data_IF_972552853252
#
_entry.id   IF_972552853252
#
_cell.length_a   1.000
_cell.length_b   1.000
_cell.length_c   1.000
_cell.angle_alpha   90.00
_cell.angle_beta   90.00
_cell.angle_gamma   90.00
#
_symmetry.space_group_name_H-M   'P 1'
#
loop_
_entity.id
_entity.type
_entity.pdbx_description
1 polymer ?
#
# COMPACT_ATOMS: atom_id res chain seq x y z
N UNK A 1 16.59 -52.33 31.69
CA UNK A 1 15.52 -52.38 31.03
C UNK A 1 15.02 -51.11 31.29
N UNK A 2 15.31 -49.79 29.94
CA UNK A 2 14.80 -48.59 30.34
C UNK A 2 13.37 -48.63 29.96
N UNK A 3 12.03 -47.86 30.77
CA UNK A 3 11.03 -47.95 30.62
C UNK A 3 10.80 -46.94 29.45
N UNK A 4 10.16 -47.85 28.62
CA UNK A 4 9.76 -47.23 27.11
C UNK A 4 8.45 -45.98 27.41
N UNK A 5 8.93 -44.95 27.15
CA UNK A 5 7.71 -43.86 27.24
C UNK A 5 6.73 -44.16 26.41
N UNK A 6 5.63 -44.49 26.92
CA UNK A 6 4.32 -45.10 26.22
C UNK A 6 3.49 -44.02 26.07
N UNK A 7 3.77 -42.69 25.33
CA UNK A 7 2.15 -41.51 24.80
C UNK A 7 3.61 -40.72 23.73
N UNK A 8 3.76 -42.17 23.12
CA UNK A 8 3.87 -41.62 21.63
C UNK A 8 2.17 -41.39 20.35
N UNK A 9 1.67 -40.71 20.77
CA UNK A 9 0.49 -39.79 19.99
C UNK A 9 1.03 -39.06 18.91
N UNK A 10 0.32 -39.76 17.13
CA UNK A 10 0.50 -39.39 16.48
C UNK A 10 0.71 -37.97 15.98
N UNK A 11 1.60 -37.52 15.62
CA UNK A 11 1.93 -35.81 15.59
C UNK A 11 1.85 -34.87 13.81
N UNK A 12 0.92 -33.80 13.98
CA UNK A 12 1.42 -33.22 12.54
C UNK A 12 3.02 -32.76 12.67
N UNK A 13 3.40 -32.97 11.40
CA UNK A 13 4.76 -32.01 10.42
C UNK A 13 4.68 -30.54 9.99
N UNK A 14 4.82 -29.89 10.36
CA UNK A 14 4.60 -28.40 9.87
C UNK A 14 6.02 -28.29 9.09
N UNK A 15 5.51 -27.73 8.38
CA UNK A 15 6.76 -27.07 7.37
C UNK A 15 6.99 -25.55 7.22
N UNK A 16 8.20 -24.78 7.55
CA UNK A 16 8.23 -23.76 6.99
C UNK A 16 8.61 -23.06 5.71
N UNK A 17 7.73 -22.77 5.17
CA UNK A 17 8.16 -21.77 3.70
C UNK A 17 9.61 -22.38 3.14
N UNK A 18 9.93 -22.35 2.45
CA UNK A 18 11.35 -22.38 2.15
C UNK A 18 11.91 -21.23 1.41
N UNK A 19 10.79 -20.85 0.73
CA UNK A 19 11.11 -18.52 0.52
C UNK A 19 10.91 -17.86 1.56
N UNK A 20 11.73 -16.94 2.11
CA UNK A 20 11.37 -16.40 2.84
C UNK A 20 10.49 -15.30 2.90
N UNK A 21 9.70 -15.15 1.54
CA UNK A 21 8.45 -15.10 1.70
C UNK A 21 7.87 -15.53 0.50
N UNK A 22 6.25 -16.11 0.74
CA UNK A 22 5.55 -16.82 -0.27
C UNK A 22 4.00 -16.63 -0.25
N UNK A 23 3.46 -16.27 -0.98
CA UNK A 23 1.97 -16.35 -1.32
C UNK A 23 1.37 -17.25 -2.28
N UNK A 24 0.63 -17.76 -0.89
CA UNK A 24 -0.17 -19.18 -1.47
C UNK A 24 -1.86 -18.72 -2.53
N UNK A 25 -1.22 -18.74 -3.69
CA UNK A 25 -2.13 -18.01 -4.52
C UNK A 25 -3.92 -18.85 -4.55
N UNK A 26 -4.69 -18.11 -4.72
CA UNK A 26 -6.07 -18.99 -4.28
C UNK A 26 -7.10 -17.74 -4.64
N UNK A 27 -8.20 -17.79 -4.99
CA UNK A 27 -9.32 -16.79 -5.24
C UNK A 27 -10.70 -17.69 -4.78
N UNK A 28 -10.81 -18.71 -4.59
CA UNK A 28 -12.00 -19.49 -3.88
C UNK A 28 -11.62 -19.66 -2.51
N UNK A 29 -12.69 -20.62 -1.29
CA UNK A 29 -12.07 -20.99 -0.32
C UNK A 29 -11.09 -22.03 -0.09
N UNK A 30 -11.61 -23.16 -0.91
CA UNK A 30 -11.06 -24.46 -1.16
C UNK A 30 -9.75 -24.18 -1.51
N UNK A 31 -9.41 -23.60 -2.44
CA UNK A 31 -8.02 -23.04 -3.39
C UNK A 31 -7.08 -22.88 -2.17
N UNK A 32 -7.51 -21.47 -1.57
CA UNK A 32 -6.85 -21.21 0.00
C UNK A 32 -6.61 -22.22 0.98
N UNK A 33 -7.58 -22.66 1.29
CA UNK A 33 -7.31 -24.25 2.14
C UNK A 33 -6.23 -24.97 1.53
N UNK A 34 -6.45 -25.90 0.56
CA UNK A 34 -5.39 -26.81 -0.22
C UNK A 34 -4.09 -25.95 -0.24
N UNK A 35 -4.24 -24.55 -0.75
CA UNK A 35 -2.52 -24.41 -0.25
C UNK A 35 -2.55 -23.74 1.11
N UNK A 36 -2.66 -23.52 1.87
CA UNK A 36 -2.39 -23.06 3.43
C UNK A 36 -1.85 -24.65 3.62
N UNK A 37 -2.30 -25.80 3.68
CA UNK A 37 -2.25 -27.35 3.58
C UNK A 37 -0.79 -27.30 2.96
N UNK A 38 -0.69 -27.14 1.66
CA UNK A 38 0.49 -27.34 1.12
C UNK A 38 2.05 -26.88 1.52
N UNK A 39 1.85 -25.36 2.12
CA UNK A 39 2.09 -24.63 2.40
C UNK A 39 2.76 -24.70 4.52
N UNK A 40 2.28 -25.25 4.92
CA UNK A 40 2.07 -25.59 6.40
C UNK A 40 2.71 -27.18 6.80
N UNK A 41 1.74 -28.43 6.00
CA UNK A 41 2.16 -29.69 6.69
C UNK A 41 2.42 -30.27 5.38
N UNK A 42 3.40 -31.15 5.74
CA UNK A 42 4.14 -32.17 5.18
C UNK A 42 3.11 -33.62 5.14
N UNK A 43 2.64 -33.96 6.88
CA UNK A 43 1.81 -34.86 7.22
C UNK A 43 1.11 -34.50 8.45
N UNK A 44 -0.44 -35.02 8.05
CA UNK A 44 -0.95 -34.68 9.33
C UNK A 44 -2.10 -35.91 9.54
N UNK A 45 -1.71 -36.71 10.62
CA UNK A 45 -2.62 -37.65 10.80
C UNK A 45 -4.11 -37.84 10.93
N UNK A 46 -4.73 -36.58 11.30
CA UNK A 46 -6.09 -36.18 10.63
C UNK A 46 -6.25 -35.31 9.98
N UNK A 47 -7.27 -34.93 9.49
CA UNK A 47 -7.70 -33.62 8.76
C UNK A 47 -9.03 -33.46 9.03
N UNK A 48 -9.68 -32.03 9.21
CA UNK A 48 -10.83 -32.24 9.56
C UNK A 48 -11.66 -31.36 7.92
N UNK A 49 -12.72 -31.70 7.31
CA UNK A 49 -13.31 -31.77 6.86
C UNK A 49 -14.81 -30.45 6.84
N UNK A 50 -15.20 -29.63 5.92
CA UNK A 50 -15.92 -28.97 6.23
C UNK A 50 -16.82 -28.52 4.49
N UNK A 51 -18.12 -28.52 3.97
CA UNK A 51 -18.36 -27.98 2.85
C UNK A 51 -17.89 -26.48 2.41
N UNK A 52 -17.76 -26.63 1.39
CA UNK A 52 -17.51 -25.24 1.02
C UNK A 52 -18.28 -24.03 1.19
N UNK A 53 -19.54 -24.48 1.24
CA UNK A 53 -20.59 -23.80 1.43
C UNK A 53 -21.45 -23.67 2.78
N UNK A 54 -20.45 -24.81 3.80
CA UNK A 54 -21.27 -24.72 4.91
C UNK A 54 -20.49 -23.73 6.19
N UNK A 55 -21.12 -22.73 5.73
CA UNK A 55 -20.50 -21.91 6.73
C UNK A 55 -20.96 -21.93 8.42
N UNK A 56 -22.18 -22.26 8.60
CA UNK A 56 -22.35 -22.57 10.04
C UNK A 56 -21.42 -23.43 10.93
N UNK A 57 -21.02 -24.64 9.98
CA UNK A 57 -20.24 -25.62 10.42
C UNK A 57 -18.69 -25.24 10.80
N UNK A 58 -18.33 -24.00 9.69
CA UNK A 58 -16.90 -23.49 9.92
C UNK A 58 -15.91 -22.92 10.89
N UNK A 59 -16.76 -22.47 11.76
CA UNK A 59 -16.24 -22.29 12.85
C UNK A 59 -16.29 -23.20 13.91
N UNK A 60 -16.88 -24.45 14.20
CA UNK A 60 -16.55 -25.54 14.77
C UNK A 60 -15.84 -26.52 14.16
N UNK A 61 -15.25 -26.32 12.83
CA UNK A 61 -14.18 -26.96 11.87
C UNK A 61 -12.83 -26.45 12.39
N UNK A 62 -13.09 -25.14 12.59
CA UNK A 62 -11.76 -24.25 12.45
C UNK A 62 -11.30 -24.64 14.08
N UNK A 63 -12.15 -24.41 15.16
CA UNK A 63 -11.83 -24.92 16.43
C UNK A 63 -10.97 -26.00 16.17
N UNK A 64 -11.71 -26.92 16.26
CA UNK A 64 -11.41 -28.82 16.43
C UNK A 64 -10.00 -28.91 15.21
N UNK A 65 -10.02 -28.29 13.96
CA UNK A 65 -8.44 -28.37 13.60
C UNK A 65 -6.96 -27.68 14.37
N UNK A 66 -8.06 -26.63 15.03
CA UNK A 66 -6.38 -25.50 16.41
C UNK A 66 -6.00 -26.39 17.49
N UNK A 67 -7.46 -27.06 18.01
CA UNK A 67 -7.37 -28.03 18.84
C UNK A 67 -6.34 -28.99 19.23
N UNK A 68 -6.19 -29.61 17.53
CA UNK A 68 -6.54 -31.11 17.27
C UNK A 68 -4.63 -30.59 16.86
N UNK A 69 -3.98 -29.69 15.78
CA UNK A 69 -3.22 -28.84 15.56
C UNK A 69 -3.05 -29.54 13.40
N UNK A 70 -4.15 -29.76 13.31
CA UNK A 70 -4.77 -30.39 12.06
C UNK A 70 -4.99 -29.46 10.79
N UNK A 71 -4.80 -29.61 9.41
CA UNK A 71 -5.36 -28.61 8.79
C UNK A 71 -6.60 -28.90 8.12
N UNK A 72 -7.77 -27.54 7.95
CA UNK A 72 -9.27 -27.93 7.79
C UNK A 72 -8.97 -27.35 5.97
N UNK A 73 -9.91 -28.69 5.56
CA UNK A 73 -10.11 -28.93 3.66
C UNK A 73 -11.65 -28.18 3.63
N UNK A 74 -11.57 -27.55 2.34
CA UNK A 74 -13.26 -27.59 1.92
C UNK A 74 -13.59 -29.12 1.28
N UNK A 75 -14.33 -29.67 1.13
CA UNK A 75 -15.38 -30.14 0.38
C UNK A 75 -16.28 -29.75 -0.89
N UNK A 76 -15.93 -29.70 -1.79
CA UNK A 76 -16.43 -28.81 -2.82
C UNK A 76 -16.84 -30.10 -3.98
N UNK A 77 -18.11 -29.76 -4.83
CA UNK A 77 -18.79 -30.68 -5.94
C UNK A 77 -17.79 -30.18 -6.92
N UNK A 78 -17.60 -28.99 -7.00
CA UNK A 78 -16.61 -28.93 -8.38
C UNK A 78 -15.05 -30.06 -8.64
N UNK A 79 -15.63 -30.43 -9.53
CA UNK A 79 -14.43 -31.52 -9.91
C UNK A 79 -12.84 -31.36 -9.82
N UNK A 80 -12.45 -30.28 -10.45
CA UNK A 80 -10.56 -29.90 -10.68
C UNK A 80 -10.65 -29.95 -9.07
N UNK A 81 -11.06 -28.95 -8.29
CA UNK A 81 -10.89 -28.74 -6.97
C UNK A 81 -11.13 -30.28 -5.96
N UNK A 82 -12.32 -31.01 -6.43
CA UNK A 82 -12.13 -32.24 -5.43
C UNK A 82 -11.17 -32.98 -5.89
N UNK A 83 -10.30 -33.18 -6.95
CA UNK A 83 -9.26 -33.82 -7.03
C UNK A 83 -8.45 -33.43 -6.49
N UNK A 84 -8.09 -32.05 -6.69
CA UNK A 84 -6.91 -31.52 -6.01
C UNK A 84 -7.53 -31.65 -4.46
N UNK A 85 -8.25 -31.57 -3.90
CA UNK A 85 -8.17 -32.54 -2.48
C UNK A 85 -7.88 -33.35 -2.30
N UNK A 86 -8.60 -34.36 -3.23
CA UNK A 86 -8.16 -36.19 -2.59
C UNK A 86 -6.67 -35.97 -3.08
N UNK A 87 -5.68 -35.20 -3.74
CA UNK A 87 -4.43 -35.37 -3.60
C UNK A 87 -3.90 -35.28 -2.73
N UNK A 88 -4.17 -34.14 -2.02
CA UNK A 88 -3.74 -33.38 -1.19
C UNK A 88 -3.93 -34.51 0.10
N UNK A 89 -5.37 -35.02 0.63
CA UNK A 89 -5.68 -36.30 1.33
C UNK A 89 -4.43 -37.13 1.36
N UNK A 90 -3.97 -37.70 0.13
CA UNK A 90 -3.00 -38.67 -0.35
C UNK A 90 -1.92 -38.28 0.25
N UNK A 91 -1.34 -36.92 0.03
CA UNK A 91 0.04 -36.30 0.67
C UNK A 91 -0.41 -36.05 1.45
N UNK A 92 -1.19 -35.83 2.94
CA UNK A 92 -0.76 -35.50 4.12
C UNK A 92 -1.07 -37.01 5.03
N UNK A 93 -1.29 -37.98 4.10
CA UNK A 93 -2.21 -39.13 4.35
C UNK A 93 -1.98 -39.16 6.12
N UNK A 94 -3.60 -38.86 5.82
CA UNK A 94 -4.25 -39.07 7.48
C UNK A 94 -4.58 -40.48 7.72
N UNK A 95 -4.54 -40.73 8.97
CA UNK A 95 -5.61 -41.63 10.00
C UNK A 95 -6.76 -41.59 10.21
N UNK A 96 -6.96 -40.24 10.56
CA UNK A 96 -8.69 -40.31 10.61
C UNK A 96 -9.39 -38.71 9.83
N UNK A 97 -10.28 -38.96 9.33
CA UNK A 97 -10.94 -37.68 8.15
C UNK A 97 -12.15 -37.46 9.63
N UNK A 98 -12.30 -35.85 9.79
CA UNK A 98 -12.80 -35.45 10.39
C UNK A 98 -14.04 -34.52 9.74
N UNK A 99 -14.54 -35.07 9.46
CA UNK A 99 -16.17 -34.00 8.55
C UNK A 99 -16.65 -34.03 9.74
N UNK A 100 -17.31 -31.84 9.25
CA UNK A 100 -17.95 -31.60 9.99
C UNK A 100 -18.98 -30.94 9.40
N UNK A 101 -20.71 -30.99 9.45
CA UNK A 101 -21.38 -31.07 8.84
C UNK A 101 -22.16 -32.27 7.83
N UNK A 102 -23.12 -32.29 7.24
CA UNK A 102 -23.48 -33.26 6.33
C UNK A 102 -22.84 -33.54 5.52
N UNK A 103 -22.95 -32.54 4.78
CA UNK A 103 -21.94 -32.00 3.86
C UNK A 103 -20.73 -32.90 3.38
N UNK A 104 -19.88 -32.48 4.59
CA UNK A 104 -18.42 -33.04 4.41
C UNK A 104 -18.73 -34.54 4.96
N UNK A 105 -19.60 -35.18 5.40
CA UNK A 105 -20.09 -36.51 6.23
C UNK A 105 -20.31 -37.19 4.73
N UNK A 106 -21.11 -36.54 4.19
CA UNK A 106 -21.64 -37.22 2.65
C UNK A 106 -20.62 -37.50 1.68
N UNK A 107 -19.61 -36.31 1.89
CA UNK A 107 -18.72 -36.41 0.76
C UNK A 107 -17.36 -37.37 1.23
N UNK A 108 -16.87 -37.52 2.18
CA UNK A 108 -16.01 -38.48 3.38
C UNK A 108 -16.36 -39.94 2.93
N UNK A 109 -17.27 -40.14 3.07
CA UNK A 109 -18.11 -41.73 2.76
C UNK A 109 -18.04 -41.60 0.98
N UNK A 110 -17.78 -40.85 0.20
CA UNK A 110 -17.95 -41.40 -1.11
C UNK A 110 -16.84 -41.37 -1.71
N UNK A 111 -15.93 -40.42 -1.30
CA UNK A 111 -14.18 -40.67 -1.52
C UNK A 111 -13.32 -41.11 -0.38
N UNK A 112 -13.39 -43.00 0.23
CA UNK A 112 -12.51 -43.03 1.15
C UNK A 112 -11.19 -43.01 0.51
N UNK A 113 -10.36 -42.49 1.72
CA UNK A 113 -8.92 -42.38 1.56
C UNK A 113 -8.44 -43.86 2.21
N UNK A 114 -7.36 -44.36 1.62
CA UNK A 114 -7.20 -45.28 1.96
C UNK A 114 -6.05 -45.62 3.46
N UNK A 115 -6.50 -46.20 4.05
CA UNK A 115 -6.16 -46.59 5.76
C UNK A 115 -6.75 -45.33 6.68
N UNK A 116 -7.70 -44.38 5.93
CA UNK A 116 -8.24 -43.47 6.73
C UNK A 116 -9.43 -43.84 7.42
N UNK A 117 -9.67 -43.72 8.83
CA UNK A 117 -11.30 -44.15 9.71
C UNK A 117 -11.87 -42.28 9.18
N UNK A 118 -13.58 -42.44 8.68
CA UNK A 118 -14.00 -41.38 9.14
C UNK A 118 -14.91 -41.10 10.28
N UNK A 119 -14.33 -40.46 11.36
CA UNK A 119 -15.03 -40.16 12.53
C UNK A 119 -16.23 -39.30 12.52
N UNK A 120 -17.19 -38.94 12.27
CA UNK A 120 -18.00 -37.53 12.53
C UNK A 120 -17.70 -36.60 13.50
N UNK A 121 -17.79 -35.30 13.57
CA UNK A 121 -17.38 -34.07 14.56
C UNK A 121 -18.56 -34.51 15.92
N UNK A 122 -17.80 -34.72 16.95
CA UNK A 122 -18.82 -34.33 17.96
C UNK A 122 -17.89 -33.25 18.77
N UNK A 123 -19.03 -32.58 19.65
CA UNK A 123 -17.74 -31.73 20.51
C UNK A 123 -17.27 -32.27 21.78
N UNK A 124 -16.10 -32.48 22.12
CA UNK A 124 -15.54 -33.04 23.46
C UNK A 124 -15.21 -34.74 23.01
N UNK A 125 -15.02 -35.23 22.29
CA UNK A 125 -14.80 -36.27 21.34
C UNK A 125 -13.99 -36.46 20.30
N UNK A 126 -13.00 -35.19 20.11
CA UNK A 126 -11.41 -35.25 19.26
C UNK A 126 -11.23 -36.26 19.06
N UNK A 127 -10.39 -37.35 18.52
CA UNK A 127 -8.56 -37.71 18.93
C UNK A 127 -7.74 -37.13 19.38
N UNK A 128 -7.11 -37.83 20.15
CA UNK A 128 -5.97 -37.41 20.91
C UNK A 128 -4.57 -37.25 19.97
N UNK A 129 -4.08 -35.95 19.80
CA UNK A 129 -2.93 -35.94 18.77
C UNK A 129 -1.67 -35.49 19.80
N UNK A 130 -0.74 -35.53 19.46
CA UNK A 130 0.73 -35.20 19.95
C UNK A 130 0.66 -33.53 19.26
N UNK A 131 1.42 -32.56 20.19
CA UNK A 131 1.61 -31.41 19.55
C UNK A 131 2.35 -31.30 18.86
N UNK A 132 2.37 -29.95 17.43
CA UNK A 132 3.19 -30.15 16.38
C UNK A 132 4.54 -28.79 17.03
N UNK A 133 5.69 -29.31 16.78
CA UNK A 133 6.41 -27.50 16.89
C UNK A 133 6.51 -26.47 16.30
N UNK A 134 5.92 -25.18 17.03
CA UNK A 134 5.37 -23.77 16.66
C UNK A 134 6.01 -23.32 15.64
N UNK A 135 5.69 -22.76 14.53
CA UNK A 135 6.48 -21.99 13.21
C UNK A 135 6.46 -20.60 13.57
N UNK A 136 7.15 -20.43 15.08
CA UNK A 136 7.40 -18.76 15.60
C UNK A 136 8.52 -17.72 14.90
N UNK A 137 8.95 -18.56 13.86
CA UNK A 137 9.98 -17.50 12.71
C UNK A 137 8.61 -16.73 11.39
N UNK A 138 6.84 -17.83 11.45
CA UNK A 138 6.45 -17.10 10.50
C UNK A 138 5.34 -16.55 10.94
N UNK A 139 5.14 -15.36 9.84
CA UNK A 139 3.96 -14.12 10.03
C UNK A 139 2.93 -15.07 8.94
N UNK A 140 2.19 -15.07 8.61
CA UNK A 140 0.39 -15.72 8.15
C UNK A 140 -0.09 -14.24 7.90
N UNK A 141 -0.36 -13.50 6.77
CA UNK A 141 -1.26 -12.73 6.69
C UNK A 141 -2.52 -13.37 6.39
N UNK A 142 -3.52 -13.21 6.63
CA UNK A 142 -4.80 -13.41 6.24
C UNK A 142 -5.93 -12.07 6.08
N UNK A 143 -6.53 -12.61 4.93
CA UNK A 143 -7.90 -11.70 4.57
C UNK A 143 -9.19 -11.67 5.56
N UNK A 144 -9.43 -10.37 6.46
CA UNK A 144 -10.94 -11.17 6.99
C UNK A 144 -12.09 -11.01 5.86
N UNK A 145 -12.08 -11.72 5.29
CA UNK A 145 -12.95 -12.91 4.65
C UNK A 145 -13.72 -14.32 4.76
N UNK A 146 -14.33 -14.35 4.74
CA UNK A 146 -15.43 -15.67 4.54
C UNK A 146 -14.83 -17.12 3.86
N UNK A 147 -13.75 -16.25 2.72
CA UNK A 147 -13.41 -17.77 1.90
C UNK A 147 -11.97 -17.65 2.76
N UNK A 148 -11.80 -16.76 3.48
CA UNK A 148 -9.84 -17.00 4.01
C UNK A 148 -10.17 -18.47 4.99
N UNK A 149 -11.32 -18.80 5.51
CA UNK A 149 -11.72 -19.07 7.07
C UNK A 149 -10.94 -19.96 7.26
N UNK A 150 -11.21 -21.11 6.37
CA UNK A 150 -10.66 -22.50 6.48
C UNK A 150 -8.82 -22.86 6.69
N UNK A 151 -8.41 -21.54 5.32
CA UNK A 151 -6.91 -21.11 5.38
C UNK A 151 -6.26 -20.91 6.47
N UNK A 152 -7.07 -19.70 6.89
CA UNK A 152 -6.88 -19.14 8.30
C UNK A 152 -6.56 -19.96 9.71
N UNK A 153 -7.61 -20.85 9.71
CA UNK A 153 -7.72 -21.81 11.09
C UNK A 153 -6.50 -22.87 10.73
N UNK A 154 -6.31 -23.20 9.31
CA UNK A 154 -5.23 -24.33 9.04
C UNK A 154 -4.07 -23.47 9.78
N UNK A 155 -3.73 -21.94 9.31
CA UNK A 155 -2.44 -21.39 9.70
C UNK A 155 -2.54 -21.37 10.98
N UNK A 156 -3.55 -21.44 11.61
CA UNK A 156 -2.86 -21.53 13.32
C UNK A 156 -3.07 -22.87 13.85
N UNK A 157 -3.95 -23.71 13.51
CA UNK A 157 -3.40 -25.06 13.45
C UNK A 157 -1.97 -25.77 13.17
N UNK A 158 -1.37 -24.93 12.39
CA UNK A 158 0.28 -24.75 12.52
C UNK A 158 1.42 -24.19 13.56
N UNK A 159 0.39 -23.57 14.66
CA UNK A 159 0.81 -22.55 15.63
C UNK A 159 1.78 -21.50 14.94
N UNK A 160 1.64 -21.08 13.46
CA UNK A 160 2.51 -19.80 13.17
C UNK A 160 1.56 -18.40 13.55
N UNK A 161 2.41 -17.79 13.60
CA UNK A 161 1.61 -16.67 14.12
C UNK A 161 0.52 -15.57 12.66
N UNK A 162 -0.80 -15.61 13.35
CA UNK A 162 -2.12 -15.35 11.98
C UNK A 162 -1.93 -13.61 12.54
N UNK A 163 -2.14 -13.26 11.63
CA UNK A 163 -2.53 -11.79 11.12
C UNK A 163 -3.70 -11.41 10.37
N UNK A 164 -5.09 -11.55 10.93
CA UNK A 164 -5.67 -11.22 10.32
C UNK A 164 -6.03 -9.82 9.93
N UNK A 165 -6.37 -9.38 8.35
CA UNK A 165 -6.26 -7.92 8.31
C UNK A 165 -7.37 -8.06 7.47
N UNK A 166 -8.31 -6.54 6.81
CA UNK A 166 -8.85 -6.51 6.32
C UNK A 166 -8.41 -5.27 4.60
N UNK A 167 -6.76 -5.59 4.56
CA UNK A 167 -6.48 -4.90 2.99
C UNK A 167 -5.23 -5.70 3.38
N UNK A 168 -5.31 -5.94 1.85
CA UNK A 168 -4.05 -6.65 1.63
C UNK A 168 -2.62 -5.81 1.36
N UNK A 169 -2.77 -4.65 1.33
CA UNK A 169 -1.42 -4.13 2.07
C UNK A 169 -1.16 -3.39 3.43
N UNK A 170 -0.34 -4.57 3.94
CA UNK A 170 -0.35 -4.36 5.24
C UNK A 170 0.20 -2.82 5.93
N UNK A 171 0.79 -1.91 5.05
CA UNK A 171 1.15 -0.39 5.13
C UNK A 171 -0.61 0.74 5.15
N UNK A 172 -1.39 -0.38 5.01
CA UNK A 172 -2.77 0.85 5.22
C UNK A 172 -3.00 0.73 6.25
N UNK A 173 -2.76 -0.02 7.37
CA UNK A 173 -3.31 -0.03 8.78
C UNK A 173 -2.21 0.14 9.78
N UNK A 174 -2.65 1.03 10.82
CA UNK A 174 -1.49 1.37 12.01
C UNK A 174 -1.08 0.32 13.30
N UNK A 175 -2.38 -0.19 13.60
CA UNK A 175 -2.30 -1.45 14.32
C UNK A 175 -1.38 -2.59 12.96
N UNK A 176 -1.69 -2.95 12.24
CA UNK A 176 -0.71 -4.22 11.59
C UNK A 176 0.52 -3.62 11.43
N UNK A 177 0.76 -2.43 11.00
CA UNK A 177 2.09 -1.51 11.01
C UNK A 177 2.73 -2.13 12.43
N UNK A 178 2.37 -1.45 13.68
CA UNK A 178 2.91 -1.38 15.23
C UNK A 178 3.01 -3.24 15.43
N UNK A 179 2.07 -4.06 15.05
CA UNK A 179 1.90 -5.32 15.01
C UNK A 179 3.13 -6.25 14.02
N UNK A 180 3.66 -5.56 12.67
CA UNK A 180 4.92 -6.41 12.05
C UNK A 180 5.78 -5.38 12.94
N UNK A 181 6.08 -4.32 12.97
CA UNK A 181 7.33 -3.77 13.98
C UNK A 181 7.88 -4.52 15.04
N UNK A 182 6.78 -4.73 15.98
CA UNK A 182 7.07 -5.64 17.13
C UNK A 182 7.64 -6.85 16.65
N UNK A 183 7.91 -7.43 15.64
CA UNK A 183 7.75 -9.08 15.68
C UNK A 183 9.29 -9.43 14.72
N UNK A 184 10.22 -10.34 14.94
CA UNK A 184 11.29 -10.90 14.69
C UNK A 184 11.09 -12.32 13.47
N UNK A 185 9.78 -11.89 13.11
CA UNK A 185 9.45 -13.05 11.74
C UNK A 185 10.31 -12.91 10.60
N UNK A 186 11.25 -13.82 10.34
CA UNK A 186 12.12 -13.84 9.16
C UNK A 186 11.30 -14.77 8.23
N UNK A 187 10.08 -15.22 8.05
CA UNK A 187 9.36 -15.75 6.84
C UNK A 187 7.66 -15.05 6.57
N UNK A 188 7.25 -14.79 5.75
CA UNK A 188 6.09 -14.66 5.34
C UNK A 188 4.97 -15.16 4.55
N UNK A 189 4.19 -15.63 4.73
CA UNK A 189 3.01 -16.24 3.93
C UNK A 189 1.61 -15.49 4.02
N UNK A 190 1.64 -15.12 2.72
CA UNK A 190 -0.07 -14.12 2.53
C UNK A 190 -0.24 -15.54 1.85
N UNK A 191 -1.77 -15.45 2.58
CA UNK A 191 -2.76 -16.24 1.90
C UNK A 191 -3.79 -15.63 0.75
N UNK A 192 -3.70 -16.22 -0.33
CA UNK A 192 -4.35 -15.53 -1.58
C UNK A 192 -3.71 -14.49 -2.07
N UNK A 193 -4.62 -14.48 -3.45
CA UNK A 193 -3.68 -13.95 -4.80
C UNK A 193 -3.76 -12.43 -4.41
N UNK A 194 -5.11 -12.15 -3.95
CA UNK A 194 -4.92 -10.07 -3.25
C UNK A 194 -3.82 -9.58 -2.82
N UNK A 195 -2.86 -10.50 -2.28
CA UNK A 195 -1.60 -10.08 -1.58
C UNK A 195 -0.55 -9.51 -2.88
N UNK A 196 -0.65 -10.21 -4.04
CA UNK A 196 0.42 -9.89 -5.21
C UNK A 196 0.86 -10.88 -5.39
N UNK A 197 2.14 -11.19 -6.18
CA UNK A 197 3.88 -11.35 -6.17
C UNK A 197 3.93 -11.42 -4.83
N UNK A 198 4.93 -11.99 -4.73
CA UNK A 198 5.70 -12.78 -3.62
C UNK A 198 6.87 -11.25 -3.04
N UNK A 199 7.54 -10.78 -4.20
CA UNK A 199 8.80 -9.77 -4.31
C UNK A 199 7.82 -8.77 -3.48
N UNK A 200 6.69 -8.13 -4.05
CA UNK A 200 5.49 -7.18 -3.95
C UNK A 200 5.57 -7.17 -2.24
N UNK A 201 4.93 -8.26 -1.91
CA UNK A 201 4.64 -8.08 -0.46
C UNK A 201 5.94 -8.63 0.37
N UNK A 202 7.17 -9.29 -0.30
CA UNK A 202 7.98 -8.48 0.81
C UNK A 202 8.22 -7.23 1.14
N UNK A 203 8.67 -6.21 -0.23
CA UNK A 203 8.80 -4.99 0.07
C UNK A 203 7.90 -4.12 1.12
N UNK A 204 6.67 -4.48 0.82
CA UNK A 204 5.40 -3.99 2.18
C UNK A 204 5.73 -4.71 3.22
N UNK A 205 6.26 -5.82 3.71
CA UNK A 205 6.66 -5.87 4.81
C UNK A 205 7.80 -4.86 5.36
N UNK A 206 8.45 -5.29 4.02
CA UNK A 206 9.81 -4.45 5.20
C UNK A 206 9.92 -3.06 5.39
N UNK A 207 9.12 -2.29 4.68
CA UNK A 207 8.66 -1.39 4.68
C UNK A 207 7.51 -0.86 6.15
N UNK A 208 6.58 -1.81 6.42
CA UNK A 208 5.94 -2.38 7.32
C UNK A 208 6.77 -2.32 8.99
N UNK A 209 7.68 -3.22 8.64
CA UNK A 209 8.66 -3.12 10.18
C UNK A 209 9.50 -1.98 10.30
N UNK A 210 9.50 -0.95 9.49
CA UNK A 210 10.24 0.02 9.86
C UNK A 210 9.53 0.64 10.89
N UNK A 211 7.85 0.94 10.92
CA UNK A 211 7.25 1.21 11.95
C UNK A 211 6.71 2.74 11.58
N UNK A 212 7.84 3.26 10.82
CA UNK A 212 7.75 4.38 10.41
C UNK A 212 6.45 4.94 9.61
N UNK A 213 5.46 5.96 9.98
CA UNK A 213 4.37 6.57 10.07
C UNK A 213 4.49 7.78 8.90
N UNK A 214 3.64 7.79 8.30
CA UNK A 214 3.55 9.11 7.20
C UNK A 214 2.78 10.28 7.98
N UNK A 215 3.04 11.52 7.92
CA UNK A 215 2.24 12.19 8.95
C UNK A 215 0.99 12.32 9.09
N UNK A 216 0.34 12.27 9.32
CA UNK A 216 -1.17 11.31 10.11
C UNK A 216 -1.49 10.29 9.57
N UNK A 217 -0.52 9.42 10.05
CA UNK A 217 -1.09 7.92 10.48
C UNK A 217 -0.47 6.82 8.77
N UNK A 218 -0.52 5.97 8.92
CA UNK A 218 0.16 4.57 8.28
C UNK A 218 0.94 4.88 7.12
N UNK A 219 1.62 3.77 6.21
CA UNK A 219 2.57 4.15 5.21
C UNK A 219 2.05 4.22 3.79
N UNK A 220 1.08 4.27 3.53
CA UNK A 220 0.56 4.42 2.13
C UNK A 220 -0.07 6.10 2.00
N UNK A 221 -0.16 6.94 1.31
CA UNK A 221 -0.36 8.56 0.95
C UNK A 221 -2.24 8.38 0.53
N UNK A 222 -2.70 7.48 0.24
CA UNK A 222 -4.37 7.30 -0.09
C UNK A 222 -4.23 5.90 -0.32
N UNK A 223 -5.96 5.61 -0.59
CA UNK A 223 -6.79 6.37 -0.01
C UNK A 223 -7.06 6.82 1.76
N UNK A 224 -8.19 7.70 1.51
CA UNK A 224 -8.48 8.06 3.29
C UNK A 224 -7.99 8.68 4.12
N UNK A 225 -7.50 9.85 2.77
CA UNK A 225 -6.90 11.11 3.91
C UNK A 225 -6.52 12.05 2.89
N UNK A 226 -6.87 13.51 3.43
CA UNK A 226 -6.48 14.57 2.35
C UNK A 226 -5.47 15.04 2.70
N UNK A 227 -4.42 16.02 1.74
CA UNK A 227 -3.99 16.61 2.01
C UNK A 227 -4.23 18.36 1.88
N UNK A 228 -3.92 19.46 2.54
CA UNK A 228 -3.80 20.54 2.25
C UNK A 228 -2.41 21.55 2.27
N UNK A 229 -1.95 21.96 1.33
CA UNK A 229 -0.93 22.91 1.07
C UNK A 229 -0.74 24.07 1.00
N UNK A 230 0.46 24.56 1.83
CA UNK A 230 1.00 25.95 1.50
C UNK A 230 1.68 25.73 0.37
N UNK A 231 2.10 26.55 -1.17
CA UNK A 231 2.70 26.49 -2.12
C UNK A 231 3.72 27.29 -1.85
N UNK A 232 4.68 27.09 -2.17
CA UNK A 232 5.79 28.27 -2.52
C UNK A 232 7.30 28.41 -2.33
N UNK A 233 8.18 29.66 -2.32
CA UNK A 233 9.54 29.09 -1.82
C UNK A 233 10.12 30.01 -0.64
N UNK A 234 10.52 29.25 0.12
CA UNK A 234 11.18 29.65 1.28
C UNK A 234 12.00 31.49 1.39
N UNK A 235 11.30 32.54 1.61
CA UNK A 235 12.02 34.03 1.78
C UNK A 235 11.73 34.15 0.77
N UNK A 236 10.52 33.54 -0.17
CA UNK A 236 10.02 34.91 -1.52
C UNK A 236 8.72 34.89 -1.30
N UNK A 237 8.06 35.43 -0.78
CA UNK A 237 6.98 36.35 -0.79
C UNK A 237 6.21 36.10 -1.99
N UNK A 238 6.91 36.44 -3.29
CA UNK A 238 6.28 36.62 -4.81
C UNK A 238 6.31 35.56 -5.66
N UNK A 239 6.69 34.39 -4.59
CA UNK A 239 6.72 33.42 -5.87
C UNK A 239 5.76 31.85 -4.01
N UNK A 240 4.86 32.76 -3.83
CA UNK A 240 3.79 31.83 -3.11
C UNK A 240 3.30 31.88 -1.70
N UNK A 241 2.58 31.54 -1.02
CA UNK A 241 1.80 31.95 0.27
C UNK A 241 2.42 31.25 1.29
N UNK A 242 3.23 30.36 0.84
CA UNK A 242 4.64 29.56 1.98
C UNK A 242 5.24 30.40 2.44
N UNK A 243 6.10 31.49 1.33
CA UNK A 243 7.32 32.03 1.30
C UNK A 243 7.41 33.24 1.84
N UNK A 244 5.58 33.65 2.50
CA UNK A 244 5.73 35.17 2.84
C UNK A 244 5.88 35.43 4.51
N UNK A 245 6.18 34.55 4.76
CA UNK A 245 6.57 33.94 6.21
C UNK A 245 7.90 33.18 6.41
N UNK A 246 8.52 33.51 7.77
CA UNK A 246 9.50 32.06 8.29
C UNK A 246 8.94 31.12 8.46
N UNK A 247 9.81 30.10 8.84
CA UNK A 247 9.08 28.33 8.99
C UNK A 247 8.02 28.21 10.10
N UNK A 248 8.41 28.84 11.26
CA UNK A 248 6.94 28.38 12.55
C UNK A 248 6.29 29.14 11.97
N UNK A 249 5.98 30.37 11.52
CA UNK A 249 4.78 30.77 10.92
C UNK A 249 4.18 30.02 9.64
N UNK A 250 4.44 29.14 9.36
CA UNK A 250 4.48 28.89 7.89
C UNK A 250 4.00 27.43 8.24
N UNK A 251 4.40 26.87 9.38
CA UNK A 251 3.68 25.57 9.80
C UNK A 251 2.51 25.98 10.56
N UNK A 252 2.57 26.83 11.73
CA UNK A 252 0.87 27.43 11.95
C UNK A 252 0.49 27.58 10.99
N UNK A 253 0.39 28.64 9.77
CA UNK A 253 -0.23 28.77 8.88
C UNK A 253 -1.07 27.73 7.92
N UNK A 254 -0.30 26.65 7.69
CA UNK A 254 -0.41 25.41 7.37
C UNK A 254 -1.49 24.51 7.77
N UNK A 255 -1.03 24.31 9.16
CA UNK A 255 -2.17 23.97 10.01
C UNK A 255 -3.87 24.71 9.94
N UNK A 256 -3.77 25.76 9.81
CA UNK A 256 -4.88 26.65 10.10
C UNK A 256 -5.88 26.56 8.89
N UNK A 257 -4.83 26.22 8.01
CA UNK A 257 -5.60 25.85 6.35
C UNK A 257 -6.09 24.81 6.43
N UNK A 258 -5.51 23.92 6.45
CA UNK A 258 -6.25 22.70 6.51
C UNK A 258 -6.90 22.20 7.58
N UNK A 259 -6.70 22.37 8.68
CA UNK A 259 -7.89 22.59 9.80
C UNK A 259 -9.64 23.29 9.34
N UNK A 260 -9.27 23.83 8.27
CA UNK A 260 -11.09 24.60 7.84
C UNK A 260 -11.47 23.41 6.97
N UNK A 261 -10.74 22.53 6.14
CA UNK A 261 -11.08 21.28 5.47
C UNK A 261 -11.21 20.13 6.71
N UNK A 262 -10.25 20.07 7.67
CA UNK A 262 -10.98 18.93 8.86
C UNK A 262 -12.80 18.67 8.96
N UNK A 263 -12.74 20.11 9.40
CA UNK A 263 -14.32 20.12 9.68
C UNK A 263 -16.02 19.69 8.42
N UNK A 264 -14.83 19.38 7.50
CA UNK A 264 -16.11 19.14 6.18
C UNK A 264 -15.71 17.59 5.88
N UNK A 265 -14.80 17.09 6.46
CA UNK A 265 -14.74 15.42 5.94
C UNK A 265 -14.10 14.60 7.00
N UNK A 266 -14.76 13.33 6.92
CA UNK A 266 -14.45 12.17 8.23
C UNK A 266 -13.07 11.57 8.14
N UNK A 267 -12.13 11.71 6.82
CA UNK A 267 -11.35 11.31 6.66
C UNK A 267 -10.14 12.25 7.32
N UNK A 268 -8.66 11.75 7.90
CA UNK A 268 -7.54 12.71 8.29
C UNK A 268 -7.56 13.75 7.63
N UNK A 269 -7.41 14.95 7.43
CA UNK A 269 -6.68 16.01 6.58
C UNK A 269 -5.48 16.07 7.19
N UNK A 270 -4.20 16.54 6.85
CA UNK A 270 -3.17 16.62 6.83
C UNK A 270 -2.81 17.71 6.38
N UNK A 271 -2.00 18.54 6.98
CA UNK A 271 -1.02 19.78 6.31
C UNK A 271 0.52 19.61 5.61
N UNK A 272 0.24 20.14 4.73
CA UNK A 272 1.34 19.69 3.54
C UNK A 272 1.88 21.53 3.23
N UNK A 273 3.71 21.34 3.17
CA UNK A 273 3.83 22.07 2.21
C UNK A 273 4.80 21.71 0.81
N UNK A 274 4.36 22.63 -0.19
CA UNK A 274 4.72 22.12 -1.57
C UNK A 274 5.62 23.05 -2.11
N UNK A 275 6.97 22.90 -1.77
CA UNK A 275 8.24 24.09 -1.78
C UNK A 275 8.84 24.09 -3.13
N UNK A 276 8.59 25.22 -4.02
CA UNK A 276 9.64 25.62 -5.09
C UNK A 276 10.67 25.32 -5.06
N UNK A 277 11.29 24.20 -4.85
CA UNK A 277 12.93 23.48 -4.66
C UNK A 277 13.97 23.69 -5.68
N UNK A 278 13.72 23.97 -7.15
CA UNK A 278 14.24 24.73 -8.17
C UNK A 278 13.33 25.70 -8.62
N UNK A 279 14.02 27.17 -8.76
CA UNK A 279 12.93 28.03 -9.31
C UNK A 279 13.62 28.53 -10.83
N UNK A 280 12.77 28.25 -11.70
CA UNK A 280 12.68 29.07 -13.19
C UNK A 280 13.19 30.44 -13.04
N UNK A 281 14.52 30.66 -14.07
CA UNK A 281 15.17 31.48 -13.68
C UNK A 281 14.99 32.59 -15.28
N UNK A 282 15.25 33.64 -15.94
CA UNK A 282 15.35 34.44 -16.73
C UNK A 282 16.55 34.16 -17.42
N UNK A 283 17.67 34.14 -16.14
CA UNK A 283 19.08 34.15 -16.31
C UNK A 283 19.54 32.52 -16.35
N UNK A 284 20.75 32.04 -17.21
CA UNK A 284 21.02 30.93 -16.98
C UNK A 284 21.80 30.59 -16.26
N UNK A 285 22.00 31.18 -15.03
CA UNK A 285 22.91 30.71 -14.11
C UNK A 285 24.21 29.85 -14.22
N UNK A 286 24.93 29.95 -13.33
CA UNK A 286 26.36 29.13 -13.52
C UNK A 286 26.38 28.04 -14.17
N UNK A 287 25.37 26.71 -14.22
CA UNK A 287 25.20 25.78 -14.92
C UNK A 287 24.63 25.92 -16.49
N UNK A 288 23.96 26.86 -16.57
CA UNK A 288 23.48 27.55 -17.70
C UNK A 288 22.24 26.66 -17.94
N UNK A 289 21.62 26.42 -17.06
CA UNK A 289 19.97 25.54 -17.54
C UNK A 289 18.86 26.72 -17.05
N UNK A 290 18.80 27.59 -16.48
CA UNK A 290 18.13 28.54 -16.58
C UNK A 290 17.03 28.27 -15.34
N UNK A 291 17.84 27.35 -14.15
CA UNK A 291 16.70 27.28 -13.09
C UNK A 291 18.02 27.17 -11.93
N UNK A 292 17.39 28.09 -10.69
CA UNK A 292 18.28 28.66 -9.58
C UNK A 292 17.74 27.64 -8.61
N UNK A 293 18.84 26.70 -8.52
CA UNK A 293 18.94 25.75 -7.27
C UNK A 293 18.63 25.79 -6.12
N UNK A 294 18.01 25.55 -4.83
CA UNK A 294 17.84 25.75 -3.62
C UNK A 294 18.74 24.69 -3.13
N UNK A 295 19.90 25.16 -2.01
CA UNK A 295 20.68 24.01 -1.71
C UNK A 295 19.90 23.30 -0.27
N UNK A 296 20.34 22.02 0.05
CA UNK A 296 19.67 21.29 0.65
C UNK A 296 20.00 21.39 2.34
N UNK A 297 20.84 22.35 2.53
CA UNK A 297 21.23 22.83 3.72
C UNK A 297 19.92 24.09 4.07
N UNK A 298 19.40 25.15 2.91
CA UNK A 298 18.64 26.32 2.74
C UNK A 298 17.43 25.00 2.96
N UNK A 299 16.99 24.09 2.66
CA UNK A 299 15.08 23.84 2.02
C UNK A 299 15.43 22.82 3.74
N UNK A 300 16.69 22.32 4.40
CA UNK A 300 16.31 21.08 5.77
C UNK A 300 15.80 21.88 6.72
N UNK A 301 16.13 22.91 7.05
CA UNK A 301 15.23 24.07 8.24
C UNK A 301 13.38 23.31 8.09
N UNK A 302 13.09 23.59 6.36
CA UNK A 302 11.82 23.63 6.39
C UNK A 302 11.34 22.10 6.37
N UNK A 303 12.04 21.19 5.62
CA UNK A 303 11.72 19.82 6.33
C UNK A 303 11.61 18.81 7.62
N UNK A 304 12.78 19.45 7.99
CA UNK A 304 12.34 18.90 9.46
C UNK A 304 11.48 19.18 10.63
N UNK A 305 11.37 21.00 10.11
CA UNK A 305 10.06 21.34 10.68
C UNK A 305 8.86 20.87 10.39
N UNK A 306 8.71 20.81 9.38
CA UNK A 306 7.78 20.02 9.05
C UNK A 306 7.45 18.66 9.68
N UNK A 307 8.68 17.65 9.46
CA UNK A 307 8.25 15.82 10.07
C UNK A 307 8.13 16.45 11.26
N UNK A 308 8.61 17.16 12.14
CA UNK A 308 8.20 17.39 13.51
C UNK A 308 6.84 17.98 13.76
N UNK A 309 5.96 18.50 12.79
CA UNK A 309 4.51 19.02 12.85
C UNK A 309 3.82 17.80 12.36
N UNK A 310 4.34 17.06 11.50
CA UNK A 310 3.59 15.82 11.04
C UNK A 310 2.61 16.86 9.96
N UNK A 311 3.33 17.38 9.25
CA UNK A 311 3.06 17.93 7.74
C UNK A 311 3.84 17.12 6.79
N UNK A 312 3.28 16.92 6.02
CA UNK A 312 3.86 16.57 4.32
C UNK A 312 4.50 17.55 3.85
N UNK A 313 5.55 17.15 2.95
CA UNK A 313 6.42 17.59 2.15
C UNK A 313 6.40 17.48 0.88
N UNK A 314 6.19 18.63 -0.44
CA UNK A 314 6.39 18.26 -1.59
C UNK A 314 7.87 18.71 -2.02
N UNK A 315 8.50 18.75 -2.61
CA UNK A 315 9.57 19.25 -3.35
C UNK A 315 9.34 19.65 -4.57
N UNK A 316 9.14 20.98 -5.02
CA UNK A 316 8.37 21.05 -6.55
C UNK A 316 9.61 21.64 -7.49
N UNK A 317 9.93 20.96 -8.66
CA UNK A 317 11.05 21.27 -9.19
C UNK A 317 10.68 22.26 -11.05
N UNK A 318 11.03 23.04 -11.21
CA UNK A 318 10.49 23.71 -12.19
C UNK A 318 12.25 23.91 -13.08
N UNK A 319 12.04 22.87 -14.33
CA UNK A 319 13.60 22.35 -14.22
C UNK A 319 14.34 23.63 -15.15
N UNK A 320 14.10 24.23 -16.21
CA UNK A 320 14.89 25.23 -16.87
C UNK A 320 14.79 24.30 -18.33
N UNK A 321 16.08 24.45 -18.73
CA UNK A 321 16.57 23.56 -19.54
C UNK A 321 17.37 22.37 -19.11
N UNK A 322 17.29 22.01 -18.02
CA UNK A 322 17.76 20.23 -17.60
C UNK A 322 16.28 19.68 -17.13
N UNK A 323 17.14 18.30 -16.65
CA UNK A 323 15.98 17.37 -17.27
C UNK A 323 15.67 17.16 -15.19
N UNK A 324 13.79 16.52 -14.95
CA UNK A 324 13.75 16.19 -13.98
C UNK A 324 14.61 15.28 -13.14
N UNK A 325 14.57 13.83 -13.79
CA UNK A 325 16.00 13.14 -12.95
C UNK A 325 17.13 13.62 -12.53
N UNK A 326 17.91 14.82 -13.64
CA UNK A 326 18.85 15.14 -13.24
C UNK A 326 18.67 16.36 -11.61
N UNK A 327 17.79 16.82 -11.98
CA UNK A 327 17.13 17.89 -10.22
C UNK A 327 16.96 17.24 -9.46
N UNK A 328 15.79 16.02 -9.51
CA UNK A 328 15.52 15.47 -8.34
C UNK A 328 16.79 14.44 -7.35
N UNK A 329 17.59 14.17 -8.10
CA UNK A 329 18.85 13.23 -7.96
C UNK A 329 19.65 14.39 -6.78
N UNK A 330 19.50 15.94 -7.09
CA UNK A 330 20.51 16.97 -6.36
C UNK A 330 19.51 16.60 -4.60
N UNK A 331 18.37 16.61 -4.13
CA UNK A 331 17.40 16.47 -3.16
C UNK A 331 17.18 14.92 -2.83
N UNK A 332 17.74 13.91 -3.89
CA UNK A 332 17.79 12.46 -3.01
C UNK A 332 17.96 12.23 -1.21
N UNK A 333 18.51 13.30 -0.77
CA UNK A 333 18.69 13.47 0.62
C UNK A 333 17.42 13.71 1.50
N UNK A 334 16.80 14.51 0.80
CA UNK A 334 15.90 15.32 1.54
C UNK A 334 14.48 13.93 1.10
N UNK A 335 14.90 13.38 -0.27
CA UNK A 335 13.84 12.63 -0.54
C UNK A 335 13.49 11.24 0.26
N UNK A 336 14.99 11.40 0.95
CA UNK A 336 14.91 9.94 2.01
C UNK A 336 14.38 9.80 3.00
N UNK A 337 13.60 11.38 3.71
CA UNK A 337 13.00 11.40 4.97
C UNK A 337 11.33 10.90 4.39
N UNK A 338 10.97 10.07 5.29
CA UNK A 338 9.42 9.73 4.83
C UNK A 338 8.60 10.22 4.40
N UNK A 339 8.21 11.72 4.63
CA UNK A 339 7.29 12.98 4.83
C UNK A 339 7.47 13.24 3.39
N UNK A 340 8.37 13.34 2.90
CA UNK A 340 8.81 13.81 1.60
C UNK A 340 8.46 13.20 0.27
N UNK A 341 7.80 13.65 -0.42
CA UNK A 341 7.63 13.65 -1.87
C UNK A 341 8.01 14.53 -2.54
N UNK A 342 7.83 14.42 -4.20
CA UNK A 342 8.10 15.55 -5.33
C UNK A 342 7.42 15.54 -6.11
N UNK A 343 7.63 16.99 -6.88
CA UNK A 343 6.32 17.53 -7.77
C UNK A 343 7.36 17.67 -8.90
N UNK A 344 6.56 17.71 -10.22
CA UNK A 344 7.12 18.00 -11.38
C UNK A 344 6.24 19.64 -12.04
N UNK A 345 7.49 19.95 -12.25
CA UNK A 345 6.31 21.39 -13.06
C UNK A 345 6.70 21.46 -14.57
N UNK A 346 6.02 20.87 -15.56
CA UNK A 346 6.53 20.82 -17.14
C UNK A 346 6.35 22.47 -17.04
N UNK A 347 5.61 22.83 -17.32
CA UNK A 347 5.04 24.30 -17.68
C UNK A 347 6.87 25.39 -17.46
N UNK A 348 7.68 24.88 -16.66
CA UNK A 348 9.21 25.57 -16.81
C UNK A 348 9.79 24.65 -17.61
N UNK A 349 9.82 23.82 -17.93
CA UNK A 349 10.55 22.98 -18.99
C UNK A 349 11.00 23.87 -20.62
N UNK A 350 12.21 24.70 -20.36
CA UNK A 350 12.60 25.40 -21.58
C UNK A 350 13.34 24.41 -22.85
N UNK A 351 13.04 24.33 -24.11
CA UNK A 351 13.54 23.75 -24.97
C UNK A 351 15.27 24.13 -25.17
N UNK A 352 16.19 24.00 -26.10
CA UNK A 352 17.21 24.99 -26.71
C UNK A 352 16.95 26.65 -26.97
N UNK A 353 17.92 27.18 -26.93
CA UNK A 353 17.29 28.53 -26.84
C UNK A 353 16.02 29.39 -26.18
N UNK A 354 15.39 28.69 -25.64
CA UNK A 354 14.14 29.54 -25.31
C UNK A 354 14.19 29.97 -23.66
N UNK A 355 13.66 31.12 -23.02
CA UNK A 355 13.47 31.56 -21.97
C UNK A 355 12.49 31.63 -21.33
N UNK A 356 12.18 31.83 -19.43
CA UNK A 356 11.11 31.41 -18.95
C UNK A 356 10.22 32.70 -19.39
N UNK A 357 8.75 32.88 -19.23
CA UNK A 357 7.70 33.75 -18.93
C UNK A 357 7.24 34.22 -20.57
N UNK A 358 7.81 33.19 -21.36
CA UNK A 358 7.83 33.39 -23.16
C UNK A 358 6.85 32.54 -24.00
N UNK A 359 6.75 31.06 -23.41
CA UNK A 359 6.11 30.18 -23.82
C UNK A 359 6.10 29.32 -22.45
N UNK A 360 5.05 27.95 -22.49
CA UNK A 360 4.69 27.53 -21.70
C UNK A 360 5.31 26.54 -22.36
N UNK A 361 6.40 25.70 -20.95
CA UNK A 361 6.50 24.46 -21.66
C UNK A 361 6.13 23.04 -21.63
N UNK A 362 7.03 21.97 -22.06
CA UNK A 362 6.62 20.77 -22.17
C UNK A 362 7.32 19.41 -22.61
N UNK A 363 7.03 18.50 -21.07
CA UNK A 363 7.43 17.26 -21.53
C UNK A 363 7.40 16.03 -21.38
N UNK A 364 8.18 14.74 -21.80
CA UNK A 364 7.00 13.53 -22.40
C UNK A 364 7.44 12.71 -20.51
N UNK A 365 6.16 11.96 -21.61
CA UNK A 365 5.96 10.92 -20.56
C UNK A 365 6.95 10.00 -19.76
N UNK A 366 7.79 9.88 -20.94
CA UNK A 366 9.44 8.81 -20.28
C UNK A 366 10.31 9.68 -20.06
N UNK A 367 10.45 11.03 -20.17
CA UNK A 367 11.08 11.95 -18.63
C UNK A 367 10.17 11.62 -17.33
N UNK A 368 9.16 11.85 -17.32
CA UNK A 368 8.35 11.69 -16.00
C UNK A 368 8.50 10.12 -15.40
N UNK A 369 8.53 9.15 -16.33
CA UNK A 369 8.54 7.91 -16.16
C UNK A 369 10.21 7.17 -15.70
N UNK A 370 11.25 8.12 -16.38
CA UNK A 370 12.47 7.89 -15.19
C UNK A 370 12.93 8.85 -14.12
N UNK A 371 11.98 9.83 -13.85
CA UNK A 371 11.96 10.36 -12.37
C UNK A 371 11.56 9.48 -11.62
N UNK A 372 9.94 9.05 -11.97
CA UNK A 372 9.31 7.94 -11.59
C UNK A 372 9.96 7.04 -10.71
N UNK A 373 10.58 6.21 -11.46
CA UNK A 373 11.44 4.72 -11.70
C UNK A 373 12.68 4.82 -10.58
N UNK A 374 12.89 5.98 -10.66
CA UNK A 374 14.30 6.63 -10.01
C UNK A 374 13.28 6.77 -8.39
N UNK A 375 12.44 7.38 -8.33
CA UNK A 375 12.08 7.63 -6.89
C UNK A 375 11.47 6.30 -6.22
N UNK A 376 10.87 5.87 -7.33
CA UNK A 376 10.20 4.19 -6.57
C UNK A 376 11.38 3.38 -5.94
N UNK A 377 12.43 3.33 -6.87
CA UNK A 377 13.66 2.53 -6.27
C UNK A 377 14.63 3.04 -5.05
N UNK A 378 14.64 4.36 -5.03
CA UNK A 378 15.27 5.20 -3.72
C UNK A 378 14.30 4.89 -2.60
N UNK A 379 12.89 4.87 -3.02
CA UNK A 379 11.71 4.57 -1.93
C UNK A 379 12.29 3.07 -1.31
N UNK A 380 12.19 2.13 -2.57
CA UNK A 380 12.07 0.74 -2.23
C UNK A 380 13.57 0.36 -1.33
N UNK A 381 14.44 0.83 -1.79
CA UNK A 381 15.89 0.83 -1.51
C UNK A 381 16.17 1.08 0.31
N UNK A 382 15.65 1.82 0.61
CA UNK A 382 15.63 2.79 1.88
C UNK A 382 14.54 2.40 2.58
N UNK A 383 13.56 1.73 2.19
CA UNK A 383 12.39 0.82 2.94
C UNK A 383 11.33 1.93 3.56
N UNK A 384 11.12 2.61 2.34
CA UNK A 384 10.27 4.29 2.93
C UNK A 384 8.95 3.82 2.82
N UNK A 385 7.98 4.61 3.23
CA UNK A 385 6.71 4.81 3.18
C UNK A 385 6.41 4.98 1.77
N UNK A 386 5.11 5.11 0.73
CA UNK A 386 4.84 5.44 -0.30
C UNK A 386 5.08 7.15 -0.61
N UNK A 387 5.87 7.44 -1.31
CA UNK A 387 5.63 9.04 -1.73
C UNK A 387 4.39 9.63 -2.76
N UNK A 388 4.35 10.63 -2.60
CA UNK A 388 3.31 11.21 -3.67
C UNK A 388 4.63 11.56 -4.77
N UNK A 389 4.16 11.63 -5.89
CA UNK A 389 4.63 11.61 -7.52
C UNK A 389 3.67 12.83 -8.02
N UNK A 390 3.96 14.26 -7.59
CA UNK A 390 2.98 15.33 -8.32
C UNK A 390 3.12 15.54 -9.78
N UNK A 391 2.38 15.57 -10.53
CA UNK A 391 2.53 16.39 -11.68
C UNK A 391 1.52 17.55 -12.18
N UNK A 392 2.24 18.89 -12.37
CA UNK A 392 1.78 20.28 -12.02
C UNK A 392 0.68 20.20 -13.76
N UNK A 393 -0.10 20.53 -14.00
CA UNK A 393 -1.01 20.57 -15.26
C UNK A 393 -2.26 21.68 -15.10
N UNK A 394 -2.17 22.27 -16.04
CA UNK A 394 -3.28 22.88 -16.31
C UNK A 394 -4.00 23.01 -18.08
N UNK A 395 -2.74 22.70 -18.87
CA UNK A 395 -3.12 21.98 -20.41
C UNK A 395 -2.31 20.72 -20.25
N UNK A 396 -3.45 20.13 -21.16
CA UNK A 396 -3.11 18.89 -22.05
C UNK A 396 -1.59 18.45 -22.80
N UNK A 397 -1.04 19.75 -23.18
CA UNK A 397 0.10 19.79 -23.84
C UNK A 397 1.18 19.70 -23.26
N UNK A 398 1.34 20.18 -21.85
CA UNK A 398 2.44 20.17 -21.01
C UNK A 398 3.00 19.02 -20.83
N UNK A 399 2.18 17.48 -20.83
CA UNK A 399 2.86 16.37 -20.93
C UNK A 399 2.43 15.68 -22.19
N UNK A 400 3.61 15.25 -23.18
CA UNK A 400 3.52 14.67 -24.01
C UNK A 400 3.45 13.07 -23.78
N UNK A 401 2.69 12.03 -24.43
CA UNK A 401 2.50 10.90 -24.20
C UNK A 401 1.94 10.35 -22.44
N UNK A 402 1.09 11.31 -21.91
CA UNK A 402 0.65 11.29 -20.96
C UNK A 402 -0.23 9.89 -20.28
N UNK A 403 -0.95 9.39 -21.30
CA UNK A 403 -1.39 7.86 -21.22
C UNK A 403 -0.30 6.65 -20.99
N UNK A 404 0.46 6.83 -21.44
CA UNK A 404 1.95 6.21 -21.10
C UNK A 404 2.53 6.27 -19.54
N UNK A 405 2.49 7.27 -18.93
CA UNK A 405 3.18 7.63 -17.21
C UNK A 405 2.71 6.13 -16.62
N UNK A 406 3.26 5.30 -16.23
CA UNK A 406 3.09 4.36 -15.19
C UNK A 406 2.99 4.34 -13.99
N UNK A 407 2.24 4.28 -13.66
CA UNK A 407 1.57 4.53 -12.39
C UNK A 407 1.42 3.17 -11.35
N UNK A 408 1.74 2.17 -11.96
CA UNK A 408 2.07 0.86 -11.56
C UNK A 408 3.20 0.82 -9.90
N UNK A 409 4.08 1.89 -10.17
CA UNK A 409 4.64 1.41 -8.79
C UNK A 409 4.52 1.34 -7.61
N UNK A 410 4.27 1.05 -7.06
CA UNK A 410 4.26 0.38 -5.09
C UNK A 410 4.40 1.32 -4.45
N UNK A 411 5.65 1.92 -4.18
CA UNK A 411 6.39 3.01 -3.97
C UNK A 411 5.45 4.34 -3.80
N UNK A 412 4.86 4.61 -4.76
CA UNK A 412 4.33 5.96 -5.41
C UNK A 412 3.22 5.79 -5.46
N UNK A 413 2.68 7.19 -5.40
CA UNK A 413 1.14 7.60 -5.32
C UNK A 413 0.98 8.82 -6.43
N UNK A 414 0.69 8.63 -7.89
CA UNK A 414 0.50 9.34 -8.47
C UNK A 414 -0.55 10.79 -8.48
N UNK A 415 -0.14 11.77 -8.49
CA UNK A 415 -1.16 12.96 -8.42
C UNK A 415 -1.08 13.65 -9.47
N UNK A 416 -2.00 13.70 -10.32
CA UNK A 416 -2.11 14.84 -11.45
C UNK A 416 -3.56 15.95 -10.51
N UNK A 417 -2.17 17.37 -10.72
CA UNK A 417 -2.64 18.51 -9.74
C UNK A 417 -3.53 19.54 -11.07
N UNK A 418 -4.23 19.70 -10.77
CA UNK A 418 -4.91 21.06 -11.94
C UNK A 418 -4.19 22.40 -11.38
N UNK A 419 -3.18 23.05 -12.20
CA UNK A 419 -2.61 23.86 -11.40
C UNK A 419 -3.14 25.06 -12.40
N UNK A 420 -4.16 25.39 -12.84
CA UNK A 420 -4.58 26.54 -13.39
C UNK A 420 -5.57 27.64 -12.66
N UNK A 421 -5.45 28.73 -13.21
CA UNK A 421 -5.93 29.69 -11.86
C UNK A 421 -7.47 30.63 -13.11
N UNK A 422 -8.43 31.48 -12.40
CA UNK A 422 -9.31 31.92 -12.95
C UNK A 422 -10.67 32.38 -12.08
N UNK A 423 -11.36 32.50 -13.22
CA UNK A 423 -12.98 32.62 -12.85
C UNK A 423 -13.21 31.24 -12.48
N UNK A 424 -14.26 31.06 -11.69
CA UNK A 424 -14.91 29.55 -11.89
C UNK A 424 -15.09 28.95 -12.47
N UNK A 425 -15.83 29.46 -13.58
CA UNK A 425 -15.83 28.82 -15.14
C UNK A 425 -13.95 27.84 -15.82
N UNK A 426 -13.14 29.06 -15.80
CA UNK A 426 -11.86 28.40 -16.31
C UNK A 426 -11.22 27.09 -15.08
N UNK A 427 -11.90 27.47 -13.85
CA UNK A 427 -11.19 26.16 -12.82
C UNK A 427 -11.35 24.76 -13.39
N UNK A 428 -12.97 25.26 -13.15
CA UNK A 428 -13.78 23.76 -14.03
C UNK A 428 -13.59 23.34 -15.28
N UNK A 429 -12.81 23.96 -16.35
CA UNK A 429 -12.85 23.81 -17.54
C UNK A 429 -11.11 23.53 -17.77
N UNK A 430 -10.71 23.74 -16.76
CA UNK A 430 -9.52 23.17 -16.42
C UNK A 430 -9.40 21.75 -15.87
N UNK A 431 -9.81 21.54 -14.87
CA UNK A 431 -10.67 20.56 -13.99
C UNK A 431 -10.97 19.59 -15.12
N UNK A 432 -11.74 19.92 -15.76
CA UNK A 432 -12.56 18.98 -17.07
C UNK A 432 -11.13 18.45 -18.11
N UNK A 433 -10.44 19.26 -18.64
CA UNK A 433 -9.49 19.32 -19.48
C UNK A 433 -8.58 18.44 -19.02
N UNK A 434 -7.68 18.59 -17.67
CA UNK A 434 -6.57 18.25 -17.35
C UNK A 434 -7.29 16.78 -16.99
N UNK A 435 -8.41 15.80 -16.30
CA UNK A 435 -9.04 14.37 -16.30
C UNK A 435 -8.80 14.39 -17.63
N UNK A 436 -9.63 14.63 -18.81
CA UNK A 436 -9.43 14.36 -20.12
C UNK A 436 -8.43 13.14 -20.69
N UNK A 437 -8.87 11.84 -21.11
CA UNK A 437 -7.70 11.31 -21.36
C UNK A 437 -6.11 10.93 -21.07
N UNK A 438 -6.22 11.10 -18.94
CA UNK A 438 -5.43 10.52 -17.90
C UNK A 438 -4.98 9.15 -17.73
N UNK A 439 -4.19 8.46 -17.35
CA UNK A 439 -3.78 7.17 -17.01
C UNK A 439 -4.80 6.65 -15.85
N UNK A 440 -4.70 5.46 -15.74
CA UNK A 440 -5.56 4.82 -14.63
C UNK A 440 -4.64 5.07 -13.33
N UNK A 441 -5.50 5.25 -12.33
CA UNK A 441 -4.81 4.98 -10.71
C UNK A 441 -4.03 6.13 -10.43
N UNK A 442 -4.17 7.28 -11.14
CA UNK A 442 -3.82 8.68 -10.61
C UNK A 442 -5.24 9.46 -9.48
N UNK A 443 -4.33 10.04 -8.47
CA UNK A 443 -5.30 11.02 -7.80
C UNK A 443 -5.47 12.28 -8.32
N UNK A 444 -6.56 13.18 -7.70
CA UNK A 444 -6.57 14.40 -8.04
C UNK A 444 -5.92 15.31 -7.08
N UNK A 445 -5.55 16.17 -7.96
CA UNK A 445 -4.87 17.43 -6.75
C UNK A 445 -5.72 18.85 -7.77
N UNK A 446 -5.59 20.15 -7.17
CA UNK A 446 -6.55 21.00 -7.24
C UNK A 446 -5.48 22.17 -6.44
N UNK A 447 -5.18 23.40 -7.05
CA UNK A 447 -4.56 24.41 -6.64
C UNK A 447 -6.06 25.66 -6.53
N UNK A 448 -5.81 26.29 -5.38
CA UNK A 448 -6.34 27.57 -5.42
C UNK A 448 -5.42 28.54 -5.33
N UNK A 449 -5.90 30.04 -6.07
CA UNK A 449 -5.41 31.14 -5.74
C UNK A 449 -5.65 32.09 -5.51
N UNK A 450 -4.97 32.70 -4.01
CA UNK A 450 -5.59 33.50 -3.16
C UNK A 450 -6.07 34.85 -4.12
N UNK A 451 -4.79 35.69 -5.20
CA UNK A 451 -5.01 36.53 -5.18
C UNK A 451 -5.38 36.52 -6.84
N UNK A 452 -5.21 35.33 -7.90
CA UNK A 452 -5.43 34.89 -9.19
C UNK A 452 -7.14 34.50 -9.28
N UNK A 453 -7.43 34.11 -8.19
CA UNK A 453 -8.78 33.80 -8.18
C UNK A 453 -9.99 34.38 -7.84
N UNK A 454 -11.11 34.40 -8.97
CA UNK A 454 -11.96 35.54 -8.63
C UNK A 454 -13.17 34.90 -8.69
N UNK A 455 -13.94 34.66 -7.58
CA UNK A 455 -13.46 34.82 -6.45
C UNK A 455 -12.76 33.24 -6.29
N UNK A 456 -11.83 32.81 -5.06
CA UNK A 456 -11.36 32.05 -4.91
C UNK A 456 -12.28 30.78 -3.92
N UNK A 457 -12.19 29.64 -4.37
CA UNK A 457 -12.64 28.65 -3.99
C UNK A 457 -12.82 28.46 -2.62
N UNK A 458 -14.12 28.69 -1.81
CA UNK A 458 -13.97 28.20 -0.32
C UNK A 458 -13.92 26.89 -0.19
N UNK A 459 -13.15 26.11 1.01
CA UNK A 459 -13.16 24.95 1.51
C UNK A 459 -14.21 23.84 0.65
N UNK A 460 -15.37 23.81 1.19
CA UNK A 460 -16.70 23.76 1.39
C UNK A 460 -16.67 23.33 -0.56
N UNK A 461 -16.51 24.38 -1.06
CA UNK A 461 -16.55 24.43 -2.72
C UNK A 461 -15.51 23.48 -3.20
N UNK A 462 -14.28 23.79 -2.88
CA UNK A 462 -13.03 22.60 -3.59
C UNK A 462 -13.53 21.57 -3.67
N UNK A 463 -13.70 20.82 -2.40
CA UNK A 463 -14.36 19.82 -1.90
C UNK A 463 -15.61 18.93 -2.53
N UNK A 464 -16.21 19.62 -2.90
CA UNK A 464 -17.53 19.91 -4.07
C UNK A 464 -17.43 19.29 -5.47
N UNK A 465 -16.37 19.86 -5.61
CA UNK A 465 -15.15 18.99 -6.93
C UNK A 465 -15.61 17.78 -7.40
N UNK A 466 -16.16 17.32 -8.41
CA UNK A 466 -16.13 15.90 -8.86
C UNK A 466 -15.08 15.38 -9.78
N UNK A 467 -14.31 14.53 -9.57
CA UNK A 467 -13.92 13.59 -8.17
C UNK A 467 -13.80 14.38 -7.21
N UNK A 468 -13.88 14.73 -5.80
CA UNK A 468 -13.64 15.45 -4.83
C UNK A 468 -12.03 15.29 -4.88
N UNK A 469 -11.22 16.58 -4.87
CA UNK A 469 -9.69 16.27 -4.85
C UNK A 469 -8.85 15.90 -3.70
N UNK A 470 -8.46 15.14 -3.89
CA UNK A 470 -7.16 14.36 -2.74
C UNK A 470 -5.93 15.33 -2.16
N UNK A 471 -5.69 16.41 -2.39
CA UNK A 471 -4.44 17.07 -2.68
C UNK A 471 -5.15 18.99 -2.78
N UNK A 472 -4.83 19.47 -2.20
CA UNK A 472 -5.33 21.17 -2.47
C UNK A 472 -3.77 21.90 -1.93
N UNK A 473 -3.67 22.01 -2.80
CA UNK A 473 -2.65 23.52 -2.88
C UNK A 473 -2.87 25.30 -2.55
N UNK A 474 -2.46 25.62 -1.92
CA UNK A 474 -2.76 27.33 -1.77
C UNK A 474 -1.38 27.83 -2.19
N UNK A 475 -1.69 28.99 -3.42
CA UNK A 475 -0.78 29.74 -3.98
C UNK A 475 -1.10 31.50 -3.37
#
# INVERSE_FOLDING_TARGET
MAAFDSDSRATSRTVLPADVTTVAAGATGAELALQASRALFSHAPAVVLVGDQDQASMANAGAAAVELGVPVLLTTAEDATAAALREELARLAPETLIPVGDAAAGWAKEHPVEGAEVQAYQAGKLPRLGAAAPLDKLLVLALDRPEAAAATATAKASRAQVLVIKDPDPRADDEVIKTIAARQSTHVLGLGSAFGPADRLRNRIDTAATGILLPGGRQVVFPNRRMIALYGHPGDAGLGSLGEQPVDKAVTRARKVAAQYSALVKEPVVPAFEIITTVASSDPGPDGDYSNESTVEHLRPWVDAAGRAGIYVLLDLQPGRTDFLTQAKRYAELLKQPHVGLALDPEWRLAPHQIHMVQIGSVSGNEINKTAAWLAELTRANRLPQKILMLHQFRTDMITGRSAIDTSADELSVVIHADGFGSAGEKMATWDNVRAGAPAQVWWGWKNFYDEDKPTFSPKQTFAVEPSPVFVSYQ
#
